data_IF_627928179233
#
_entry.id   IF_627928179233
#
_cell.length_a   1.000
_cell.length_b   1.000
_cell.length_c   1.000
_cell.angle_alpha   90.00
_cell.angle_beta   90.00
_cell.angle_gamma   90.00
#
_symmetry.space_group_name_H-M   'P 1'
#
loop_
_entity.id
_entity.type
_entity.pdbx_description
1 polymer ?
#
# COMPACT_ATOMS: atom_id res chain seq x y z
N UNK A 1 16.86 -4.37 13.65
CA UNK A 1 15.78 -2.74 13.99
C UNK A 1 14.55 -3.08 13.32
N UNK A 2 13.65 -3.13 13.62
CA UNK A 2 12.63 -4.02 12.38
C UNK A 2 11.82 -2.11 11.55
N UNK A 3 11.85 -2.58 10.27
CA UNK A 3 11.76 -1.70 9.33
C UNK A 3 10.37 -2.52 8.74
N UNK A 4 9.37 -1.42 8.19
CA UNK A 4 8.33 -1.86 7.07
C UNK A 4 8.37 -0.62 5.64
N UNK A 5 8.53 -1.43 5.02
CA UNK A 5 8.02 -1.11 3.87
C UNK A 5 6.48 -1.53 3.12
N UNK A 6 5.85 0.00 2.92
CA UNK A 6 4.71 -0.22 2.13
C UNK A 6 4.67 0.12 0.81
N UNK A 7 4.72 -0.47 -0.02
CA UNK A 7 4.92 -0.41 -1.31
C UNK A 7 3.78 -0.32 -2.11
N UNK A 8 3.36 0.47 -3.16
CA UNK A 8 2.55 -0.12 -4.47
C UNK A 8 2.93 -0.74 -5.57
N UNK A 9 2.37 -1.77 -5.77
CA UNK A 9 2.40 -2.11 -6.88
C UNK A 9 2.80 -1.72 -8.38
N UNK A 10 4.09 -2.59 -8.85
CA UNK A 10 4.70 -2.00 -10.18
C UNK A 10 3.38 -1.62 -11.02
N UNK A 11 4.22 -0.80 -12.45
CA UNK A 11 3.23 -0.42 -13.74
C UNK A 11 2.54 -2.06 -14.25
N UNK A 12 1.42 -1.11 -14.50
CA UNK A 12 0.51 -2.17 -15.04
C UNK A 12 -0.18 -1.22 -16.31
N UNK A 13 -0.97 -2.03 -17.20
CA UNK A 13 -1.76 -1.14 -17.91
C UNK A 13 -2.67 -0.73 -17.81
N UNK A 14 -2.70 0.32 -18.43
CA UNK A 14 -4.04 2.23 -18.15
C UNK A 14 -5.81 1.23 -17.98
N UNK A 15 -6.25 0.90 -16.75
CA UNK A 15 -7.58 0.13 -16.64
C UNK A 15 -8.57 1.78 -17.19
N UNK A 16 -9.41 1.08 -17.71
CA UNK A 16 -10.35 2.16 -18.23
C UNK A 16 -11.18 2.87 -17.08
N UNK A 17 -11.90 4.06 -16.81
CA UNK A 17 -12.97 5.00 -16.61
C UNK A 17 -13.79 3.86 -15.61
N UNK A 18 -14.29 3.22 -16.24
CA UNK A 18 -15.45 2.39 -16.22
C UNK A 18 -15.18 0.80 -14.93
N UNK A 19 -13.74 0.63 -15.21
CA UNK A 19 -13.41 -0.62 -14.95
C UNK A 19 -12.44 -0.79 -13.45
N UNK A 20 -12.83 -1.72 -12.64
CA UNK A 20 -11.92 -1.84 -11.43
C UNK A 20 -10.87 -2.44 -11.79
N UNK A 21 -10.76 -3.32 -12.90
CA UNK A 21 -9.22 -3.82 -13.18
C UNK A 21 -8.69 -4.74 -12.41
N UNK A 22 -9.72 -5.53 -11.55
CA UNK A 22 -9.40 -7.12 -11.25
C UNK A 22 -8.21 -7.79 -11.57
N UNK A 23 -8.54 -8.36 -12.78
CA UNK A 23 -7.84 -8.73 -13.87
C UNK A 23 -6.47 -8.26 -14.43
N UNK A 24 -5.95 -7.21 -14.25
CA UNK A 24 -4.89 -6.26 -15.06
C UNK A 24 -3.99 -6.51 -14.01
N UNK A 25 -2.94 -7.53 -14.96
CA UNK A 25 -1.49 -7.62 -14.07
C UNK A 25 -0.63 -6.77 -14.35
N UNK A 26 1.09 -6.98 -14.05
CA UNK A 26 2.23 -5.77 -14.60
C UNK A 26 1.93 -5.93 -16.38
N UNK A 27 2.70 -4.92 -16.47
CA UNK A 27 3.66 -4.58 -17.75
C UNK A 27 5.03 -5.60 -17.67
N UNK A 28 5.54 -5.61 -18.68
CA UNK A 28 6.97 -6.10 -18.67
C UNK A 28 7.57 -5.64 -17.99
N UNK A 29 7.81 -3.94 -18.14
CA UNK A 29 8.22 -3.17 -17.41
C UNK A 29 8.38 -2.63 -16.00
N UNK A 30 6.81 -2.89 -15.62
CA UNK A 30 6.53 -2.96 -14.21
C UNK A 30 7.69 -4.34 -13.51
N UNK A 31 7.11 -5.33 -14.30
CA UNK A 31 8.47 -6.65 -13.79
C UNK A 31 9.88 -6.11 -13.47
N UNK A 32 9.90 -5.94 -14.80
CA UNK A 32 12.01 -5.26 -14.24
C UNK A 32 11.81 -4.25 -13.63
N UNK A 33 11.00 -3.25 -13.42
CA UNK A 33 11.19 -2.04 -12.44
C UNK A 33 11.41 -2.52 -11.24
N UNK A 34 9.91 -3.73 -10.78
CA UNK A 34 10.27 -4.44 -9.31
C UNK A 34 11.23 -5.45 -9.23
N UNK A 35 12.26 -5.70 -10.11
CA UNK A 35 12.98 -6.61 -9.76
C UNK A 35 14.49 -5.43 -9.52
N UNK A 36 14.51 -3.94 -10.07
CA UNK A 36 15.64 -3.33 -9.70
C UNK A 36 15.29 -2.81 -8.65
N UNK A 37 14.02 -2.51 -8.37
CA UNK A 37 13.06 -1.69 -6.84
C UNK A 37 13.77 -3.42 -5.66
N UNK A 38 13.72 -4.53 -5.69
CA UNK A 38 13.71 -5.53 -4.86
C UNK A 38 15.26 -5.41 -4.60
N UNK A 39 16.21 -5.41 -5.54
CA UNK A 39 18.03 -5.07 -5.58
C UNK A 39 18.26 -3.89 -4.71
N UNK A 40 17.59 -3.14 -4.48
CA UNK A 40 18.27 -2.14 -3.34
C UNK A 40 17.63 -2.13 -2.33
N UNK A 41 16.74 -2.81 -1.70
CA UNK A 41 16.62 -3.52 -0.56
C UNK A 41 17.35 -4.22 0.46
N UNK A 42 17.64 -3.32 1.19
CA UNK A 42 18.71 -3.64 2.18
C UNK A 42 18.22 -4.76 3.56
N UNK A 43 19.12 -5.77 4.12
CA UNK A 43 18.41 -5.96 4.78
C UNK A 43 17.48 -7.45 4.80
N UNK A 44 17.31 -8.16 6.22
CA UNK A 44 16.95 -9.36 5.73
C UNK A 44 15.25 -9.38 5.82
N UNK A 45 14.53 -9.76 4.91
CA UNK A 45 13.34 -10.32 4.42
C UNK A 45 12.82 -11.04 4.93
N UNK A 46 11.77 -10.65 6.67
CA UNK A 46 11.52 -11.28 7.67
C UNK A 46 9.96 -11.61 7.38
N UNK A 47 9.26 -10.87 6.73
CA UNK A 47 8.04 -11.32 5.85
C UNK A 47 7.56 -10.50 4.91
N UNK A 48 6.74 -10.93 3.68
CA UNK A 48 6.05 -10.60 2.85
C UNK A 48 4.03 -10.81 2.96
N UNK A 49 3.91 -9.37 2.68
CA UNK A 49 2.06 -9.56 2.54
C UNK A 49 1.67 -8.73 1.35
N UNK A 50 0.54 -9.17 1.05
CA UNK A 50 -0.19 -8.69 -0.21
C UNK A 50 -1.44 -8.40 -0.46
N UNK A 51 -1.77 -7.55 -1.23
CA UNK A 51 -3.57 -7.20 -1.64
C UNK A 51 -3.60 -8.51 -2.35
N UNK A 52 -4.45 -9.06 -2.62
CA UNK A 52 -5.02 -10.41 -3.20
C UNK A 52 -5.42 -10.35 -4.61
N UNK A 53 -5.13 -9.59 -5.49
CA UNK A 53 -5.23 -8.64 -6.55
C UNK A 53 -4.21 -8.77 -7.36
N UNK A 54 -3.76 -9.79 -8.65
CA UNK A 54 -2.92 -10.11 -8.96
C UNK A 54 -2.23 -9.43 -9.46
N UNK A 55 -1.80 -8.02 -9.84
CA UNK A 55 -0.46 -7.37 -9.88
C UNK A 55 0.14 -6.84 -8.52
N UNK A 56 -0.51 -6.80 -7.41
CA UNK A 56 0.54 -6.77 -6.06
C UNK A 56 0.76 -8.02 -5.91
N UNK A 57 0.38 -9.29 -6.16
CA UNK A 57 0.83 -10.70 -5.71
C UNK A 57 2.05 -10.75 -6.90
N UNK A 58 2.35 -10.14 -7.88
CA UNK A 58 3.33 -10.10 -9.35
C UNK A 58 4.35 -9.57 -8.08
N UNK A 59 3.96 -8.33 -8.25
CA UNK A 59 4.81 -7.38 -7.76
C UNK A 59 5.71 -7.92 -6.64
N UNK A 60 4.79 -8.72 -5.44
CA UNK A 60 5.59 -9.75 -4.20
C UNK A 60 5.88 -10.63 -4.57
N UNK A 61 5.43 -11.52 -5.17
CA UNK A 61 6.72 -12.75 -6.29
C UNK A 61 7.70 -12.05 -6.39
N UNK A 62 7.93 -11.17 -7.27
CA UNK A 62 9.15 -10.66 -7.94
C UNK A 62 10.20 -10.12 -6.57
N UNK A 63 9.87 -9.89 -5.46
CA UNK A 63 10.33 -8.84 -4.38
C UNK A 63 10.82 -10.67 -4.08
N UNK A 64 9.85 -11.42 -3.69
CA UNK A 64 10.22 -12.43 -3.03
C UNK A 64 11.28 -13.38 -3.91
N UNK A 65 11.54 -13.82 -5.26
CA UNK A 65 12.67 -14.20 -5.75
C UNK A 65 13.62 -13.81 -6.05
N UNK A 66 13.58 -12.19 -5.81
CA UNK A 66 14.81 -11.85 -5.97
C UNK A 66 15.67 -11.25 -4.72
N UNK A 67 15.11 -11.15 -3.55
CA UNK A 67 15.58 -11.51 -2.01
C UNK A 67 15.88 -12.66 -1.56
N UNK A 68 15.42 -13.89 -2.24
CA UNK A 68 15.39 -15.61 -1.43
C UNK A 68 14.52 -15.59 -0.94
N UNK A 69 13.32 -14.64 -0.34
CA UNK A 69 12.27 -15.09 0.47
C UNK A 69 11.61 -16.46 -0.28
N UNK A 70 10.58 -17.29 0.76
CA UNK A 70 10.07 -17.98 0.18
C UNK A 70 8.43 -17.67 -0.60
N UNK A 71 8.37 -18.03 -1.93
CA UNK A 71 7.30 -17.35 -2.20
C UNK A 71 5.82 -18.37 -1.87
N UNK A 72 6.28 -19.11 -0.87
CA UNK A 72 5.10 -20.04 -0.28
C UNK A 72 4.59 -19.38 1.19
N UNK A 73 5.92 -18.54 1.79
CA UNK A 73 5.22 -17.75 2.67
C UNK A 73 4.57 -16.38 2.50
N UNK A 74 4.54 -16.00 0.96
CA UNK A 74 3.59 -14.95 1.01
C UNK A 74 2.28 -14.68 1.78
N UNK A 75 2.06 -13.90 2.28
CA UNK A 75 0.69 -14.05 3.08
C UNK A 75 -0.41 -12.78 2.28
N UNK A 76 -1.62 -13.37 1.95
CA UNK A 76 -2.51 -12.18 1.83
C UNK A 76 -3.53 -11.72 2.84
N UNK A 77 -3.32 -10.19 2.69
CA UNK A 77 -3.53 -9.40 3.71
C UNK A 77 -4.61 -8.42 3.27
N UNK A 78 -6.32 -8.46 3.84
CA UNK A 78 -7.27 -7.52 3.38
C UNK A 78 -6.84 -6.21 3.30
N UNK A 79 -6.20 -6.25 4.31
CA UNK A 79 -5.97 -4.27 5.10
C UNK A 79 -5.12 -3.81 3.74
N UNK A 80 -4.33 -5.12 2.61
CA UNK A 80 -4.03 -4.04 1.51
C UNK A 80 -4.81 -3.80 0.09
N UNK A 81 -5.41 -4.08 0.16
CA UNK A 81 -6.54 -4.27 -0.99
C UNK A 81 -7.40 -5.58 -1.00
N UNK A 82 -8.69 -5.02 -1.63
CA UNK A 82 -10.18 -6.27 -2.20
C UNK A 82 -10.36 -6.71 -0.17
N UNK A 83 -11.02 -5.88 0.45
CA UNK A 83 -11.29 -4.32 -0.01
C UNK A 83 -10.17 -3.02 0.65
N UNK A 84 -9.06 -2.91 1.34
CA UNK A 84 -8.34 -2.23 1.56
C UNK A 84 -8.84 -1.57 3.07
N UNK A 85 -8.17 -1.61 3.81
CA UNK A 85 -8.10 -1.06 5.26
C UNK A 85 -8.97 0.48 5.32
N UNK A 86 -9.31 1.42 4.09
CA UNK A 86 -9.92 2.29 4.17
C UNK A 86 -11.57 2.33 3.61
N UNK A 87 -11.59 0.72 3.04
CA UNK A 87 -12.93 0.28 2.37
C UNK A 87 -14.12 -0.16 3.34
N UNK A 88 -15.01 0.16 3.56
CA UNK A 88 -16.07 -0.68 4.43
C UNK A 88 -16.78 -1.22 3.93
N UNK A 89 -17.14 -0.71 2.52
CA UNK A 89 -18.42 -1.41 1.08
C UNK A 89 -17.83 -1.02 -0.05
N UNK A 90 -17.26 -1.66 -0.80
CA UNK A 90 -16.91 -2.00 -1.96
C UNK A 90 -17.67 -1.23 -3.19
N UNK A 91 -18.82 -2.11 -3.16
CA UNK A 91 -19.50 -1.47 -3.77
C UNK A 91 -19.64 0.39 -3.72
N UNK A 92 -20.29 0.54 -2.54
CA UNK A 92 -20.38 2.01 -2.36
C UNK A 92 -19.39 2.86 -2.59
N UNK A 93 -18.00 2.70 -2.06
CA UNK A 93 -16.67 3.45 -2.42
C UNK A 93 -16.26 3.78 -4.01
N UNK A 94 -16.68 2.12 -4.82
CA UNK A 94 -16.30 2.85 -6.24
C UNK A 94 -17.26 3.47 -6.68
N UNK A 95 -18.92 3.48 -6.57
CA UNK A 95 -19.88 4.74 -6.83
C UNK A 95 -19.59 5.83 -6.64
N UNK A 96 -18.57 6.36 -5.75
CA UNK A 96 -17.99 7.72 -5.29
C UNK A 96 -16.99 7.97 -6.65
N UNK A 97 -16.21 7.09 -7.11
CA UNK A 97 -15.27 7.43 -8.14
C UNK A 97 -16.09 7.75 -9.51
N UNK A 98 -17.24 6.85 -9.64
CA UNK A 98 -18.01 6.72 -10.30
C UNK A 98 -18.84 8.26 -11.01
N UNK A 99 -19.20 8.42 -9.85
CA UNK A 99 -20.08 9.81 -9.79
C UNK A 99 -19.40 11.37 -9.37
N UNK A 100 -18.23 11.13 -8.88
CA UNK A 100 -17.52 12.48 -8.61
C UNK A 100 -15.95 12.36 -9.08
N UNK A 101 -15.95 11.58 -9.96
CA UNK A 101 -14.69 11.19 -10.73
C UNK A 101 -13.11 11.26 -9.82
N UNK A 102 -12.10 10.82 -10.46
CA UNK A 102 -10.71 10.10 -9.62
C UNK A 102 -10.29 11.15 -8.89
N UNK A 103 -10.33 12.37 -9.57
CA UNK A 103 -9.34 13.77 -8.68
C UNK A 103 -10.73 14.14 -7.66
N UNK A 104 -11.75 13.68 -7.30
CA UNK A 104 -12.28 14.29 -6.18
C UNK A 104 -12.22 13.60 -5.38
N UNK A 105 -12.37 12.40 -5.44
CA UNK A 105 -12.23 11.34 -4.31
C UNK A 105 -11.04 10.93 -4.21
N UNK A 106 -9.88 11.41 -4.81
CA UNK A 106 -8.10 10.97 -4.11
C UNK A 106 -8.05 12.48 -3.45
N UNK A 107 -7.97 13.62 -3.70
CA UNK A 107 -8.20 14.87 -3.12
C UNK A 107 -8.69 14.45 -1.30
N UNK A 108 -10.13 13.88 -1.51
CA UNK A 108 -10.60 13.88 -0.53
C UNK A 108 -9.88 12.92 0.29
N UNK A 109 -9.41 11.65 -0.13
CA UNK A 109 -8.65 10.79 0.69
C UNK A 109 -7.63 11.22 1.07
N UNK A 110 -6.68 12.20 1.00
CA UNK A 110 -5.48 12.74 0.96
C UNK A 110 -5.84 13.65 2.19
N UNK A 111 -6.74 14.18 2.14
CA UNK A 111 -6.81 15.91 2.70
C UNK A 111 -8.43 16.12 4.01
N UNK A 112 -9.85 15.07 3.27
CA UNK A 112 -10.62 15.10 4.20
C UNK A 112 -11.16 14.92 5.80
N UNK A 113 -11.79 15.72 6.11
CA UNK A 113 -11.71 15.40 8.48
C UNK A 113 -12.72 14.40 7.87
N UNK A 114 -13.72 14.14 6.77
CA UNK A 114 -15.01 13.15 6.99
C UNK A 114 -14.77 11.98 5.92
N UNK A 115 -15.11 10.85 6.20
CA UNK A 115 -14.90 10.10 4.59
C UNK A 115 -16.27 10.06 4.10
N UNK A 116 -16.73 9.80 2.72
CA UNK A 116 -17.40 9.74 1.72
C UNK A 116 -18.03 8.35 2.23
N UNK A 117 -19.40 8.12 1.60
CA UNK A 117 -19.86 6.73 1.80
C UNK A 117 -19.44 5.40 1.44
N UNK A 118 -19.36 4.48 2.22
CA UNK A 118 -18.56 3.02 1.70
C UNK A 118 -17.10 2.98 2.16
N UNK A 119 -16.66 4.53 2.62
CA UNK A 119 -15.40 4.65 3.37
C UNK A 119 -15.53 4.36 4.84
N UNK A 120 -14.30 3.61 5.76
CA UNK A 120 -14.07 3.85 6.63
C UNK A 120 -13.55 5.28 7.44
N UNK A 121 -14.30 5.58 8.74
CA UNK A 121 -13.86 6.98 9.24
C UNK A 121 -12.02 6.75 9.32
N UNK A 122 -11.58 8.16 8.71
CA UNK A 122 -10.19 7.62 8.54
C UNK A 122 -9.23 7.95 9.75
N UNK A 123 -9.43 7.79 10.88
CA UNK A 123 -9.31 7.82 12.62
C UNK A 123 -9.35 6.54 12.88
N UNK A 124 -10.29 5.76 12.38
CA UNK A 124 -10.64 4.26 12.57
C UNK A 124 -9.94 3.48 11.43
N UNK A 125 -9.49 3.62 10.69
CA UNK A 125 -8.92 3.21 9.28
C UNK A 125 -7.29 3.14 9.45
N UNK A 126 -7.09 4.14 10.16
CA UNK A 126 -5.49 4.51 10.29
C UNK A 126 -4.81 3.87 11.60
N UNK A 127 -5.54 3.65 12.76
CA UNK A 127 -5.68 3.02 14.18
C UNK A 127 -5.94 1.82 13.86
N UNK A 128 -6.50 0.75 13.19
CA UNK A 128 -6.17 -0.92 12.50
C UNK A 128 -4.91 -1.04 11.80
N UNK A 129 -5.10 -0.08 10.47
CA UNK A 129 -3.46 -0.33 10.03
C UNK A 129 -2.49 -0.19 10.82
N UNK A 130 -2.23 1.01 11.77
CA UNK A 130 -1.10 0.99 12.35
C UNK A 130 -0.70 0.25 13.53
N UNK A 131 -2.12 -0.65 13.93
CA UNK A 131 -1.84 -1.46 14.90
C UNK A 131 -1.46 -2.74 14.15
N UNK A 132 -2.03 -2.89 13.32
CA UNK A 132 -1.57 -4.23 12.55
C UNK A 132 0.13 -4.30 12.04
N UNK A 133 0.72 -2.77 11.76
CA UNK A 133 2.16 -2.63 11.92
C UNK A 133 2.59 -3.31 13.43
N UNK A 134 2.21 -2.77 14.29
CA UNK A 134 3.01 -2.36 15.49
C UNK A 134 2.87 -4.22 16.35
N UNK A 135 1.67 -5.15 16.05
CA UNK A 135 1.56 -6.33 15.86
C UNK A 135 2.68 -7.21 14.87
N UNK A 136 2.78 -6.81 13.23
CA UNK A 136 3.83 -7.47 12.55
C UNK A 136 5.18 -7.26 13.39
N UNK A 137 5.39 -5.88 14.20
CA UNK A 137 7.04 -5.48 14.69
C UNK A 137 7.09 -6.61 15.86
N UNK A 138 5.96 -6.80 16.60
CA UNK A 138 5.94 -7.61 18.08
C UNK A 138 6.09 -9.21 17.87
N UNK A 139 5.62 -9.28 16.81
CA UNK A 139 5.80 -11.04 16.38
C UNK A 139 6.78 -11.22 15.37
N UNK A 140 7.49 -10.64 15.21
CA UNK A 140 8.53 -10.93 14.42
C UNK A 140 9.87 -10.42 14.50
N UNK A 141 10.89 -11.45 14.06
CA UNK A 141 12.19 -10.59 14.39
C UNK A 141 12.69 -9.45 13.88
N UNK A 142 13.83 -9.22 13.96
CA UNK A 142 14.72 -7.57 13.96
C UNK A 142 14.62 -8.09 12.27
N UNK A 143 14.27 -7.29 11.12
CA UNK A 143 14.61 -7.35 9.88
C UNK A 143 13.31 -6.56 9.19
N UNK A 144 12.77 -6.27 6.97
CA UNK A 144 12.39 -5.84 6.96
C UNK A 144 10.96 -6.65 6.69
N UNK A 145 9.72 -5.84 6.78
CA UNK A 145 8.27 -6.22 6.14
C UNK A 145 8.20 -5.76 4.73
N UNK A 146 7.99 -6.56 4.02
CA UNK A 146 7.57 -5.94 2.91
C UNK A 146 5.93 -5.89 2.64
N UNK A 147 4.91 -4.85 2.45
CA UNK A 147 3.79 -4.87 2.12
C UNK A 147 3.49 -4.10 1.14
N UNK A 148 2.50 -5.13 0.19
CA UNK A 148 2.11 -4.73 -1.60
C UNK A 148 0.99 -4.38 -1.43
N UNK A 149 0.77 -2.89 -2.17
CA UNK A 149 -0.62 -2.13 -2.07
C UNK A 149 -0.74 -1.89 -2.94
N UNK A 150 -1.91 -0.91 -3.00
CA UNK A 150 -2.64 0.38 -4.24
C UNK A 150 -2.36 1.48 -3.54
N UNK A 151 -2.29 2.46 -4.92
CA UNK A 151 -2.09 3.98 -4.57
C UNK A 151 -3.14 4.47 -3.67
N UNK A 152 -4.69 3.87 -3.62
CA UNK A 152 -5.37 4.71 -2.60
C UNK A 152 -5.07 4.43 -1.11
N UNK A 153 -4.70 3.02 -1.11
CA UNK A 153 -4.30 2.63 0.20
C UNK A 153 -2.75 3.34 0.67
N UNK A 154 -2.07 3.33 -0.08
CA UNK A 154 -0.66 4.18 0.19
C UNK A 154 -0.87 5.58 0.16
N UNK A 155 -1.85 6.70 -0.40
CA UNK A 155 -2.01 7.73 -0.66
C UNK A 155 -2.53 8.44 0.82
N UNK A 156 -3.18 7.39 0.72
CA UNK A 156 -4.20 8.00 2.00
C UNK A 156 -3.27 7.47 3.74
N UNK A 157 -2.19 6.64 3.34
CA UNK A 157 -1.60 6.37 5.19
C UNK A 157 -0.68 7.77 4.87
N UNK A 158 0.28 7.76 3.40
CA UNK A 158 1.06 8.52 3.68
C UNK A 158 1.07 10.62 3.67
N UNK A 159 -0.46 10.65 3.13
CA UNK A 159 -0.86 12.23 3.36
C UNK A 159 -1.30 12.17 4.84
N UNK A 160 -1.36 11.07 5.46
CA UNK A 160 -2.38 11.12 6.83
C UNK A 160 -1.82 11.30 7.90
N UNK A 161 -0.85 10.59 7.76
CA UNK A 161 0.66 10.55 8.71
C UNK A 161 1.86 11.73 8.42
N UNK A 162 1.98 12.37 7.22
CA UNK A 162 2.57 13.52 7.03
C UNK A 162 2.47 14.58 7.93
N UNK A 163 2.73 15.45 8.62
CA UNK A 163 3.14 16.96 9.07
C UNK A 163 2.47 17.87 7.75
N UNK A 164 1.99 18.03 6.66
CA UNK A 164 1.32 18.34 5.61
C UNK A 164 0.76 17.47 4.69
N UNK A 165 -0.91 17.18 4.74
CA UNK A 165 -1.78 16.76 3.40
C UNK A 165 -0.91 16.29 1.93
N UNK A 166 -0.15 15.44 1.98
CA UNK A 166 0.00 15.38 0.12
C UNK A 166 -1.07 16.11 -1.05
N UNK A 167 -0.76 16.49 -1.70
CA UNK A 167 -1.26 16.75 -3.41
C UNK A 167 -1.77 16.08 -3.99
N UNK A 168 -2.70 16.41 -5.09
CA UNK A 168 -2.95 15.14 -5.82
C UNK A 168 -1.55 15.06 -6.82
N UNK A 169 -0.69 16.40 -6.99
CA UNK A 169 0.59 15.90 -7.89
C UNK A 169 2.20 15.40 -7.24
N UNK A 170 1.32 14.74 -5.61
CA UNK A 170 2.61 14.17 -4.96
C UNK A 170 1.61 12.07 -4.97
N UNK A 171 0.61 12.23 -5.77
CA UNK A 171 0.29 10.50 -6.01
C UNK A 171 1.43 9.73 -6.12
N UNK A 172 1.38 8.61 -5.22
CA UNK A 172 2.16 7.74 -5.12
C UNK A 172 2.67 6.83 -6.53
N UNK A 173 4.00 7.24 -7.29
CA UNK A 173 4.21 6.70 -8.45
C UNK A 173 4.07 4.99 -8.41
N UNK A 174 4.30 4.19 -9.32
CA UNK A 174 4.83 3.24 -9.21
C UNK A 174 6.00 2.42 -8.50
N UNK A 175 5.56 1.51 -7.56
CA UNK A 175 6.77 1.62 -6.39
C UNK A 175 6.69 2.50 -5.72
N UNK A 176 6.10 3.51 -5.79
CA UNK A 176 6.06 4.71 -4.43
C UNK A 176 6.18 4.06 -3.07
N UNK A 177 6.25 4.05 -2.45
CA UNK A 177 6.90 3.61 -0.79
C UNK A 177 6.41 4.58 0.11
N UNK A 178 6.21 3.91 1.63
CA UNK A 178 6.16 4.54 2.76
C UNK A 178 6.80 3.31 3.52
N UNK A 179 8.17 4.02 4.02
CA UNK A 179 9.25 3.33 5.24
C UNK A 179 8.53 3.26 6.41
N UNK A 180 8.26 2.42 7.48
CA UNK A 180 8.11 2.44 8.88
C UNK A 180 8.98 1.93 9.29
N UNK A 181 9.25 3.04 10.62
CA UNK A 181 10.10 2.64 11.98
C UNK A 181 9.76 2.77 12.86
N UNK A 182 10.38 2.56 14.10
CA UNK A 182 10.20 2.46 15.34
C UNK A 182 11.04 3.74 15.72
N UNK A 183 10.87 5.19 15.80
CA UNK A 183 11.60 6.21 16.66
C UNK A 183 12.29 6.04 18.00
N UNK A 184 13.00 6.69 18.76
CA UNK A 184 13.93 6.54 19.86
C UNK A 184 13.20 6.21 20.61
N UNK A 185 11.52 7.12 20.66
CA UNK A 185 10.52 6.80 21.81
C UNK A 185 9.79 5.44 21.96
N UNK A 186 9.84 4.35 20.45
CA UNK A 186 9.20 3.71 20.35
C UNK A 186 8.01 3.73 19.83
N UNK A 187 7.75 4.81 19.04
CA UNK A 187 6.63 5.44 18.15
C UNK A 187 6.73 5.08 16.80
N UNK A 188 6.32 5.26 15.94
CA UNK A 188 5.88 4.76 14.24
C UNK A 188 6.18 6.07 13.37
N UNK A 189 7.62 5.94 13.18
CA UNK A 189 8.00 7.28 11.93
C UNK A 189 7.61 6.64 10.71
N UNK A 190 7.17 7.19 9.97
CA UNK A 190 6.28 7.28 9.01
C UNK A 190 7.14 8.07 7.64
N UNK A 191 7.67 7.88 6.66
CA UNK A 191 8.97 8.10 5.53
C UNK A 191 8.07 7.81 4.37
N UNK A 192 7.82 9.14 3.37
CA UNK A 192 7.06 8.90 2.12
C UNK A 192 8.50 8.97 1.12
N UNK A 193 8.21 8.17 0.02
CA UNK A 193 9.48 8.20 -1.23
C UNK A 193 8.53 8.08 -2.32
N UNK A 194 8.30 8.89 -3.76
CA UNK A 194 8.25 8.46 -5.14
C UNK A 194 8.98 7.48 -5.49
#
# INVERSE_FOLDING_TARGET
MKKLILVRHAERPEIRDNEVGLDVLLTEQGKQDTQLFARRLQGNIVSIKTSSIGRCVQTAEIIAAETGYSLDEIKHCKLLGNPGFIIANGSLAWKQWQEKGHSVVNEHLLSATQSLPGFVDFTEALNTFTQAIIDAFQTSPNGTHIWVTHDTMLATLASRTSKVPLSLSEWPNFLGHVVVTLDEQGELAFEYHQ
#
